data_IF_987085165751
#
_entry.id   IF_987085165751
#
_cell.length_a   1.000
_cell.length_b   1.000
_cell.length_c   1.000
_cell.angle_alpha   90.00
_cell.angle_beta   90.00
_cell.angle_gamma   90.00
#
_symmetry.space_group_name_H-M   'P 1'
#
loop_
_entity.id
_entity.type
_entity.pdbx_description
1 polymer ?
#
# COMPACT_ATOMS: atom_id res chain seq x y z
N UNK A 1 -5.91 4.38 49.50
CA UNK A 1 -5.63 5.03 48.63
C UNK A 1 -5.48 4.80 47.24
N UNK A 2 -5.85 3.77 46.69
CA UNK A 2 -5.87 3.36 45.38
C UNK A 2 -5.62 4.30 44.11
N UNK A 3 -4.85 4.54 43.54
CA UNK A 3 -4.36 5.85 42.52
C UNK A 3 -5.23 4.97 40.96
N UNK A 4 -5.99 5.91 40.77
CA UNK A 4 -6.88 4.86 39.42
C UNK A 4 -6.32 6.06 38.47
N UNK A 5 -5.77 5.15 37.76
CA UNK A 5 -4.69 6.06 36.79
C UNK A 5 -5.75 5.83 35.02
N UNK A 6 -6.07 6.77 35.45
CA UNK A 6 -7.54 7.19 34.04
C UNK A 6 -6.18 7.10 32.97
N UNK A 7 -6.34 6.03 32.00
CA UNK A 7 -5.63 5.94 30.78
C UNK A 7 -6.33 6.72 30.05
N UNK A 8 -6.42 7.62 29.48
CA UNK A 8 -6.64 8.73 28.78
C UNK A 8 -6.63 7.72 27.12
N UNK A 9 -7.17 7.03 26.64
CA UNK A 9 -6.70 7.45 25.21
C UNK A 9 -6.87 8.41 24.70
N UNK A 10 -6.08 8.67 24.13
CA UNK A 10 -5.66 10.01 23.27
C UNK A 10 -6.68 10.18 21.87
N UNK A 11 -7.81 10.47 21.83
CA UNK A 11 -9.24 10.38 21.08
C UNK A 11 -8.09 10.49 19.75
N UNK A 12 -8.76 9.56 18.47
CA UNK A 12 -8.54 9.71 16.98
C UNK A 12 -8.12 10.78 16.48
N UNK A 13 -7.33 11.11 16.02
CA UNK A 13 -7.02 12.02 14.93
C UNK A 13 -8.68 12.26 13.77
N UNK A 14 -9.26 12.79 14.15
CA UNK A 14 -10.47 12.19 13.36
C UNK A 14 -10.01 12.64 11.77
N UNK A 15 -10.77 10.94 11.02
CA UNK A 15 -10.17 11.15 9.79
C UNK A 15 -11.37 12.06 8.96
N UNK A 16 -10.73 13.07 8.60
CA UNK A 16 -11.26 14.37 8.50
C UNK A 16 -10.27 14.86 7.34
N UNK A 17 -10.77 14.62 6.15
CA UNK A 17 -9.54 14.96 4.94
C UNK A 17 -9.15 16.44 4.92
N UNK A 18 -9.08 17.17 6.23
CA UNK A 18 -8.39 18.46 6.40
C UNK A 18 -6.63 17.73 6.68
N UNK A 19 -5.95 18.58 5.95
CA UNK A 19 -4.04 18.10 5.72
C UNK A 19 -4.22 19.26 7.02
N UNK A 20 -3.09 18.65 8.02
CA UNK A 20 -2.66 19.28 8.78
C UNK A 20 -0.86 19.80 9.14
N UNK A 21 -0.57 20.11 10.02
CA UNK A 21 1.24 20.28 9.71
C UNK A 21 1.31 18.64 10.26
N UNK A 22 0.52 18.51 11.56
CA UNK A 22 1.29 17.35 11.94
C UNK A 22 1.00 16.23 11.16
N UNK A 23 0.45 16.16 10.04
CA UNK A 23 0.03 15.04 9.18
C UNK A 23 1.10 14.92 7.78
N UNK A 24 1.73 16.06 8.08
CA UNK A 24 3.25 16.15 6.86
C UNK A 24 4.07 16.21 7.69
N UNK A 25 3.94 16.35 8.82
CA UNK A 25 5.39 15.95 9.38
C UNK A 25 5.76 14.37 9.68
N UNK A 26 4.07 13.96 10.10
CA UNK A 26 4.29 12.24 10.34
C UNK A 26 4.34 10.92 8.80
N UNK A 27 4.12 11.72 8.10
CA UNK A 27 4.14 11.68 6.14
C UNK A 27 5.80 11.53 5.86
N UNK A 28 6.04 12.69 6.62
CA UNK A 28 8.12 13.19 5.97
C UNK A 28 8.82 11.79 7.64
N UNK A 29 8.33 11.93 8.21
CA UNK A 29 8.90 11.13 9.74
C UNK A 29 8.60 9.50 9.04
N UNK A 30 8.10 9.40 8.51
CA UNK A 30 7.72 7.68 8.35
C UNK A 30 8.74 7.67 7.58
N UNK A 31 8.48 8.18 6.32
CA UNK A 31 10.11 8.68 5.14
C UNK A 31 11.04 8.03 5.56
N UNK A 32 11.66 9.26 6.65
CA UNK A 32 12.84 9.40 6.90
C UNK A 32 13.12 8.03 8.05
N UNK A 33 12.30 7.52 8.50
CA UNK A 33 12.48 6.43 9.70
C UNK A 33 12.44 5.44 9.38
N UNK A 34 12.12 5.14 7.94
CA UNK A 34 12.22 3.75 7.03
C UNK A 34 12.70 4.36 5.73
N UNK A 35 13.90 4.75 6.43
CA UNK A 35 15.30 5.09 5.44
C UNK A 35 15.26 5.52 3.85
N UNK A 36 13.46 5.81 3.20
CA UNK A 36 13.13 6.10 2.13
C UNK A 36 14.34 7.33 1.40
N UNK A 37 14.32 7.32 0.37
CA UNK A 37 15.38 7.70 -0.62
C UNK A 37 14.73 8.41 -1.20
N UNK A 38 14.49 9.94 -1.18
CA UNK A 38 14.20 11.32 -1.51
C UNK A 38 14.93 11.92 -2.52
N UNK A 39 14.83 11.53 -3.81
CA UNK A 39 14.97 11.90 -4.78
C UNK A 39 15.47 13.72 -5.41
N UNK A 40 16.60 14.11 -5.46
CA UNK A 40 16.96 15.31 -5.57
C UNK A 40 16.26 15.64 -6.86
N UNK A 41 16.73 14.90 -8.08
CA UNK A 41 16.98 14.94 -8.95
C UNK A 41 16.42 14.18 -10.24
N UNK A 42 16.61 14.61 -11.16
CA UNK A 42 15.44 13.44 -12.20
C UNK A 42 16.26 12.03 -12.20
N UNK A 43 17.68 12.37 -12.07
CA UNK A 43 18.66 11.30 -12.23
C UNK A 43 18.53 10.03 -10.70
N UNK A 44 18.50 10.80 -9.82
CA UNK A 44 17.94 10.25 -8.34
C UNK A 44 16.68 9.65 -8.59
N UNK A 45 15.67 9.79 -9.54
CA UNK A 45 14.78 8.63 -9.84
C UNK A 45 15.06 7.84 -10.67
N UNK A 46 15.85 8.02 -11.79
CA UNK A 46 16.14 6.68 -12.68
C UNK A 46 16.96 5.69 -11.88
N UNK A 47 18.23 6.31 -10.76
CA UNK A 47 18.92 5.58 -10.14
C UNK A 47 18.04 4.93 -8.88
N UNK A 48 16.96 5.39 -8.59
CA UNK A 48 15.69 4.62 -7.58
C UNK A 48 15.13 3.91 -8.58
N UNK A 49 14.79 3.88 -10.09
CA UNK A 49 13.63 2.72 -10.93
C UNK A 49 15.22 1.74 -11.20
N UNK A 50 16.33 1.73 -11.26
CA UNK A 50 17.19 0.65 -11.37
C UNK A 50 17.35 -0.02 -10.29
N UNK A 51 17.29 0.73 -8.94
CA UNK A 51 17.40 -0.23 -7.24
C UNK A 51 16.49 -1.08 -7.49
N UNK A 52 15.12 -0.24 -7.89
CA UNK A 52 13.78 -1.18 -7.98
C UNK A 52 13.02 -0.66 -6.65
N UNK A 53 13.48 0.79 -6.32
CA UNK A 53 12.99 1.43 -5.31
C UNK A 53 11.30 1.63 -5.71
N UNK A 54 11.59 1.95 -7.28
CA UNK A 54 10.32 2.77 -7.88
C UNK A 54 10.14 1.94 -9.29
N UNK A 55 8.78 1.71 -9.09
CA UNK A 55 8.21 1.06 -10.27
C UNK A 55 7.16 1.67 -11.36
N UNK A 56 7.30 2.23 -12.53
CA UNK A 56 6.51 2.55 -14.01
C UNK A 56 5.05 2.24 -13.59
N UNK A 57 3.85 3.10 -13.11
CA UNK A 57 2.86 2.90 -13.32
C UNK A 57 2.43 3.44 -14.84
N UNK A 58 1.15 2.79 -15.69
CA UNK A 58 1.24 2.92 -16.67
C UNK A 58 -0.61 3.09 -16.22
N UNK A 59 -1.53 3.88 -17.48
CA UNK A 59 -2.57 4.00 -17.57
C UNK A 59 -3.31 2.82 -17.63
N UNK A 60 -4.51 2.42 -17.21
CA UNK A 60 -5.14 1.24 -17.37
C UNK A 60 -6.92 1.59 -18.08
N UNK A 61 -7.66 0.21 -18.03
CA UNK A 61 -8.58 0.68 -18.48
C UNK A 61 -9.58 1.34 -17.58
N UNK A 62 -8.97 1.26 -15.99
CA UNK A 62 -10.13 1.94 -14.70
C UNK A 62 -9.42 2.53 -14.41
N UNK A 63 -7.66 3.24 -14.24
CA UNK A 63 -7.10 4.44 -14.38
C UNK A 63 -6.42 5.35 -15.63
N UNK A 64 -6.91 6.48 -15.49
CA UNK A 64 -6.08 7.45 -16.03
C UNK A 64 -5.04 8.03 -15.46
N UNK A 65 -3.73 8.56 -16.44
CA UNK A 65 -2.62 9.60 -15.61
C UNK A 65 -2.37 10.30 -16.21
N UNK A 66 -3.10 11.92 -15.98
CA UNK A 66 -3.30 13.10 -16.33
C UNK A 66 -1.61 13.99 -16.07
N UNK A 67 -0.90 14.66 -16.99
CA UNK A 67 0.17 15.33 -16.71
C UNK A 67 1.56 15.12 -15.69
N UNK A 68 1.67 13.53 -15.61
CA UNK A 68 2.52 13.28 -14.48
C UNK A 68 3.77 13.09 -15.66
N UNK A 69 4.50 13.71 -15.39
CA UNK A 69 5.80 14.03 -16.05
C UNK A 69 6.85 12.62 -15.28
N UNK A 70 6.53 12.03 -14.13
CA UNK A 70 7.11 11.14 -13.48
C UNK A 70 5.92 9.96 -13.09
N UNK A 71 5.59 8.91 -13.49
CA UNK A 71 4.53 7.86 -13.69
C UNK A 71 5.49 6.82 -13.08
N UNK A 72 5.88 6.93 -11.72
CA UNK A 72 6.76 6.05 -11.00
C UNK A 72 6.22 6.10 -9.50
N UNK A 73 5.96 4.86 -8.69
CA UNK A 73 5.52 4.90 -7.46
C UNK A 73 6.48 3.50 -6.63
N UNK A 74 6.40 3.70 -5.65
CA UNK A 74 7.02 2.72 -4.41
C UNK A 74 6.32 1.43 -4.98
N UNK A 75 6.48 0.07 -4.89
CA UNK A 75 5.59 -1.30 -5.62
C UNK A 75 4.57 -1.22 -4.61
N UNK A 76 4.37 -1.24 -3.13
CA UNK A 76 3.59 -1.16 -2.37
C UNK A 76 2.17 0.25 -2.81
N UNK A 77 2.89 0.93 -2.93
CA UNK A 77 1.97 2.55 -3.25
C UNK A 77 0.99 1.96 -5.19
N UNK A 78 2.11 1.98 -5.61
CA UNK A 78 1.49 1.04 -6.76
C UNK A 78 0.43 0.18 -7.02
N UNK A 79 0.53 -0.83 -6.35
CA UNK A 79 -0.89 -1.53 -5.95
C UNK A 79 -1.75 -1.24 -5.26
N UNK A 80 -1.88 -0.21 -4.56
CA UNK A 80 -2.74 0.66 -3.60
C UNK A 80 -3.51 1.47 -5.19
N UNK A 81 -2.46 2.45 -5.86
CA UNK A 81 -3.47 3.05 -6.69
C UNK A 81 -3.88 2.04 -8.01
N UNK A 82 -3.08 0.93 -8.18
CA UNK A 82 -4.49 -0.19 -9.42
C UNK A 82 -5.14 -1.17 -8.83
N UNK A 83 -5.27 -1.03 -7.08
CA UNK A 83 -6.56 -1.68 -6.44
C UNK A 83 -7.68 -0.53 -6.76
N UNK A 84 -7.13 0.31 -5.78
CA UNK A 84 -8.01 1.20 -5.37
C UNK A 84 -8.71 2.18 -7.09
N UNK A 85 -8.25 2.56 -8.08
CA UNK A 85 -8.49 2.41 -9.42
C UNK A 85 -9.64 1.65 -9.97
N UNK A 86 -9.52 0.32 -9.61
CA UNK A 86 -10.33 -0.76 -10.59
C UNK A 86 -11.35 -0.94 -9.60
N UNK A 87 -11.66 -1.16 -8.42
CA UNK A 87 -12.63 -0.44 -7.27
C UNK A 87 -13.37 0.24 -7.48
N UNK A 88 -12.63 1.91 -7.40
CA UNK A 88 -13.31 3.06 -8.05
C UNK A 88 -14.44 2.76 -9.32
N UNK A 89 -13.47 2.27 -10.15
CA UNK A 89 -14.44 1.74 -11.49
C UNK A 89 -15.46 1.38 -11.51
N UNK A 90 -15.37 -0.14 -10.91
CA UNK A 90 -16.55 -0.95 -10.45
C UNK A 90 -18.00 -0.34 -9.76
N UNK A 91 -17.47 0.29 -8.92
CA UNK A 91 -18.75 1.27 -8.14
C UNK A 91 -18.89 2.73 -8.86
N UNK A 92 -18.37 3.22 -9.84
CA UNK A 92 -18.98 4.80 -10.62
C UNK A 92 -18.72 4.64 -12.30
N UNK A 93 -18.37 3.43 -12.38
CA UNK A 93 -18.46 3.25 -14.18
C UNK A 93 -17.10 4.26 -14.71
N UNK A 94 -16.46 5.36 -14.03
CA UNK A 94 -15.96 6.22 -14.55
C UNK A 94 -14.33 5.98 -14.06
N UNK A 95 -13.56 6.34 -14.75
CA UNK A 95 -11.68 6.21 -14.82
C UNK A 95 -11.47 6.67 -13.41
N UNK A 96 -11.21 6.24 -12.63
CA UNK A 96 -10.29 7.54 -11.45
C UNK A 96 -8.15 8.20 -12.16
N UNK A 97 -8.22 8.99 -11.74
CA UNK A 97 -7.64 10.08 -12.45
C UNK A 97 -6.33 10.38 -11.38
N UNK A 98 -5.29 10.07 -12.12
CA UNK A 98 -4.41 10.38 -10.78
C UNK A 98 -3.62 11.58 -11.82
N UNK A 99 -2.78 12.47 -11.18
CA UNK A 99 -2.25 13.85 -11.63
C UNK A 99 -1.09 14.02 -11.03
N UNK A 100 -0.82 13.75 -9.31
CA UNK A 100 0.81 13.10 -9.63
C UNK A 100 1.33 11.93 -8.69
N UNK A 101 2.49 11.70 -8.93
CA UNK A 101 2.95 10.56 -8.32
C UNK A 101 4.53 11.01 -7.68
N UNK A 102 5.45 10.09 -7.91
CA UNK A 102 7.16 10.74 -8.07
C UNK A 102 7.41 12.49 -8.67
N UNK A 103 7.76 13.14 -7.72
CA UNK A 103 8.34 14.07 -8.27
C UNK A 103 9.61 15.00 -7.49
N UNK A 104 10.89 14.63 -8.29
CA UNK A 104 12.33 15.20 -7.50
C UNK A 104 12.14 16.34 -6.85
N UNK A 105 12.57 16.60 -5.58
CA UNK A 105 12.88 18.22 -5.36
C UNK A 105 13.43 19.55 -6.20
N UNK A 106 14.19 18.98 -7.41
CA UNK A 106 14.44 19.93 -8.61
C UNK A 106 13.07 20.35 -9.14
N UNK A 107 12.31 19.83 -9.00
CA UNK A 107 11.21 19.81 -10.33
C UNK A 107 9.47 20.07 -9.29
N UNK A 108 9.86 20.22 -7.78
CA UNK A 108 8.77 20.58 -7.30
C UNK A 108 8.66 22.12 -7.89
N UNK A 109 7.25 22.49 -7.45
CA UNK A 109 6.72 23.59 -7.91
C UNK A 109 6.81 24.43 -6.69
N UNK A 110 6.71 26.04 -6.83
CA UNK A 110 7.29 27.03 -5.59
C UNK A 110 6.26 26.87 -4.75
N UNK A 111 5.44 26.07 -4.63
CA UNK A 111 4.64 26.09 -3.65
C UNK A 111 4.60 24.84 -2.87
N UNK A 112 5.39 23.80 -2.59
CA UNK A 112 5.57 22.43 -2.62
C UNK A 112 5.86 22.89 -0.88
N UNK A 113 5.87 22.21 -0.36
CA UNK A 113 6.11 21.91 1.15
C UNK A 113 7.50 21.18 1.19
N UNK A 114 8.42 21.79 2.47
CA UNK A 114 9.45 21.14 2.08
C UNK A 114 9.73 20.11 2.86
N UNK A 115 9.25 19.33 3.55
CA UNK A 115 8.48 17.69 4.26
C UNK A 115 7.57 16.76 3.07
N UNK A 116 7.70 17.50 1.90
CA UNK A 116 6.80 16.64 0.84
C UNK A 116 7.41 15.37 0.56
N UNK A 117 6.70 14.28 0.66
CA UNK A 117 6.74 13.10 0.52
C UNK A 117 7.03 12.42 -0.87
N UNK A 118 6.49 13.39 -1.92
CA UNK A 118 6.42 12.25 -3.42
C UNK A 118 7.78 12.35 -4.11
N UNK A 119 9.05 12.97 -3.56
CA UNK A 119 10.11 12.68 -4.00
C UNK A 119 10.59 10.73 -3.73
N UNK A 120 9.97 11.12 -2.86
CA UNK A 120 10.47 9.15 -1.93
C UNK A 120 9.28 8.11 -3.45
N UNK A 121 8.60 8.35 -4.12
CA UNK A 121 7.47 8.07 -4.35
C UNK A 121 6.22 7.19 -3.69
N UNK A 122 6.38 7.39 -2.36
CA UNK A 122 5.08 6.74 -1.66
C UNK A 122 3.63 7.54 -1.64
N UNK A 123 4.11 8.64 -2.08
CA UNK A 123 2.67 9.43 -2.28
C UNK A 123 2.16 10.08 -3.63
N UNK A 124 1.03 10.23 -4.22
CA UNK A 124 0.18 10.39 -5.34
C UNK A 124 -0.88 10.85 -5.47
N UNK A 125 -1.55 12.15 -6.08
CA UNK A 125 -2.23 13.04 -6.09
C UNK A 125 -3.39 12.76 -6.91
N UNK A 126 -4.82 12.67 -6.33
CA UNK A 126 -5.84 12.39 -7.20
C UNK A 126 -6.99 13.45 -7.57
N UNK A 127 -7.35 13.02 -8.66
CA UNK A 127 -8.52 14.31 -9.48
C UNK A 127 -9.30 13.84 -8.24
N UNK A 128 -10.26 15.19 -8.28
CA UNK A 128 -11.41 15.36 -7.07
C UNK A 128 -12.72 14.87 -8.21
N UNK A 129 -13.71 13.50 -7.86
CA UNK A 129 -14.69 13.60 -9.48
C UNK A 129 -15.46 14.59 -9.13
N UNK A 130 -15.64 14.46 -10.08
CA UNK A 130 -17.05 15.80 -10.47
C UNK A 130 -18.48 14.97 -10.08
N UNK A 131 -18.39 13.70 -9.97
CA UNK A 131 -19.63 12.94 -10.25
C UNK A 131 -19.49 12.90 -8.15
N UNK A 132 -21.00 13.38 -7.45
CA UNK A 132 -21.26 13.78 -6.09
C UNK A 132 -21.05 12.32 -5.27
N UNK A 133 -21.67 10.57 -6.15
CA UNK A 133 -21.94 9.62 -5.34
C UNK A 133 -20.37 8.89 -5.73
N UNK A 134 -19.36 9.32 -6.71
CA UNK A 134 -18.11 8.91 -6.88
C UNK A 134 -16.76 9.24 -5.86
N UNK A 135 -17.12 10.99 -5.81
CA UNK A 135 -16.35 11.46 -4.62
C UNK A 135 -16.75 10.88 -3.43
N UNK A 136 -18.45 10.84 -3.21
CA UNK A 136 -18.29 10.09 -1.90
C UNK A 136 -17.60 9.07 -1.44
N UNK A 137 -18.11 7.78 -2.83
CA UNK A 137 -17.35 6.75 -2.70
C UNK A 137 -15.79 6.53 -2.17
N UNK A 138 -14.72 7.67 -3.02
CA UNK A 138 -13.71 7.83 -2.90
C UNK A 138 -13.06 8.71 -1.99
N UNK A 139 -13.70 9.02 -0.91
CA UNK A 139 -13.72 9.87 0.36
C UNK A 139 -13.62 8.65 1.31
N UNK A 140 -15.24 8.27 1.34
CA UNK A 140 -15.47 7.03 2.10
C UNK A 140 -14.15 6.23 2.16
N UNK A 141 -13.89 5.47 1.04
CA UNK A 141 -12.96 4.71 0.92
C UNK A 141 -11.20 5.03 1.11
N UNK A 142 -10.38 5.74 1.03
CA UNK A 142 -9.36 6.92 1.69
C UNK A 142 -9.57 7.05 2.78
N UNK A 143 -10.62 7.54 3.75
CA UNK A 143 -10.70 7.72 4.95
C UNK A 143 -11.44 6.00 6.00
N UNK A 144 -11.50 5.65 5.05
CA UNK A 144 -11.44 3.66 5.98
C UNK A 144 -9.91 3.11 5.73
N UNK A 145 -9.41 3.66 4.98
CA UNK A 145 -7.78 3.02 4.40
C UNK A 145 -6.46 4.12 5.69
N UNK A 146 -7.43 5.22 5.79
CA UNK A 146 -5.97 6.03 6.94
C UNK A 146 -6.53 5.28 8.38
N UNK A 147 -7.81 5.20 8.30
CA UNK A 147 -8.53 4.41 10.07
C UNK A 147 -7.47 3.09 10.24
N UNK A 148 -7.24 2.52 9.08
CA UNK A 148 -6.68 1.36 9.20
C UNK A 148 -5.28 1.92 8.89
N UNK A 149 -4.76 3.15 9.35
CA UNK A 149 -3.22 3.29 9.49
C UNK A 149 -2.42 2.87 8.17
N UNK A 150 -2.70 3.14 6.96
CA UNK A 150 -1.99 2.53 5.85
C UNK A 150 -1.51 3.49 5.16
N UNK A 151 -2.57 4.78 5.43
CA UNK A 151 -2.11 5.85 4.34
C UNK A 151 -2.53 7.29 5.48
N UNK A 152 -2.79 8.40 5.14
CA UNK A 152 -2.79 9.67 5.44
C UNK A 152 -3.49 10.00 3.99
N UNK A 153 -4.44 10.90 4.30
CA UNK A 153 -5.33 11.25 3.16
C UNK A 153 -5.76 12.91 3.38
N UNK A 154 -5.17 13.81 2.62
CA UNK A 154 -6.04 15.38 2.44
C UNK A 154 -6.24 15.84 1.86
N UNK A 155 -7.70 16.36 1.74
CA UNK A 155 -8.12 17.33 0.23
C UNK A 155 -7.54 18.55 0.10
N UNK A 156 -6.89 18.61 -0.31
CA UNK A 156 -6.25 20.22 -1.09
C UNK A 156 -7.17 20.78 -1.79
N UNK A 157 -7.34 22.47 -1.49
CA UNK A 157 -8.17 22.89 -2.13
C UNK A 157 -7.73 23.94 -3.33
N UNK A 158 -6.67 23.99 -3.24
CA UNK A 158 -6.17 24.85 -4.90
C UNK A 158 -4.54 24.73 -5.46
N UNK A 159 -5.10 23.58 -6.34
CA UNK A 159 -6.15 23.43 -7.09
C UNK A 159 -6.28 22.05 -6.48
N UNK A 160 -7.98 21.95 -6.54
CA UNK A 160 -9.11 20.69 -5.90
C UNK A 160 -8.61 19.23 -6.31
N UNK A 161 -7.36 18.38 -5.18
CA UNK A 161 -7.00 17.33 -5.49
C UNK A 161 -7.40 16.63 -4.05
N UNK A 162 -6.86 14.82 -4.12
CA UNK A 162 -6.44 14.73 -2.71
C UNK A 162 -5.19 14.05 -2.68
N UNK A 163 -4.36 15.01 -1.82
CA UNK A 163 -3.15 14.02 -1.58
C UNK A 163 -3.11 12.55 -1.10
N UNK A 164 -2.62 12.08 -1.68
CA UNK A 164 -2.52 10.49 -0.40
C UNK A 164 -1.07 10.05 -0.28
N UNK A 165 -0.53 9.93 0.54
CA UNK A 165 0.54 9.48 1.15
C UNK A 165 0.51 8.30 2.08
N UNK A 166 1.10 7.28 0.96
CA UNK A 166 0.60 5.53 1.83
C UNK A 166 1.87 5.09 2.43
N UNK A 167 1.42 4.09 3.65
CA UNK A 167 3.12 3.79 4.35
C UNK A 167 3.05 2.46 3.80
N UNK A 168 4.13 2.37 2.84
CA UNK A 168 4.27 0.90 2.27
C UNK A 168 4.46 -0.12 2.86
N UNK A 169 4.84 -0.48 3.97
CA UNK A 169 4.79 -1.46 5.01
C UNK A 169 3.57 -1.61 5.68
N UNK A 170 2.71 -0.61 6.32
CA UNK A 170 1.75 -0.95 6.95
C UNK A 170 0.97 -1.09 6.02
N UNK A 171 0.97 -0.86 4.73
CA UNK A 171 -0.40 -1.33 3.77
C UNK A 171 -0.06 -2.47 3.40
N UNK A 172 1.20 -2.97 3.06
CA UNK A 172 1.94 -4.33 3.07
C UNK A 172 1.20 -5.48 3.92
N UNK A 173 1.24 -5.27 5.14
CA UNK A 173 0.82 -5.69 6.19
C UNK A 173 -0.69 -5.68 6.16
N UNK A 174 -1.49 -5.10 5.83
CA UNK A 174 -2.92 -4.83 6.10
C UNK A 174 -3.27 -5.81 4.35
N UNK A 175 -2.66 -5.95 3.12
CA UNK A 175 -2.65 -6.61 1.94
C UNK A 175 -2.38 -8.30 2.62
N UNK A 176 -1.61 -8.20 3.62
CA UNK A 176 -1.43 -9.64 3.91
C UNK A 176 -2.05 -9.86 4.98
N UNK A 177 -2.76 -9.07 5.47
CA UNK A 177 -4.13 -9.19 6.10
C UNK A 177 -5.48 -9.98 5.83
N UNK A 178 -6.28 -9.06 4.52
CA UNK A 178 -6.74 -9.16 3.88
C UNK A 178 -6.78 -10.44 3.08
N UNK A 179 -5.86 -10.49 2.59
CA UNK A 179 -5.43 -11.46 0.91
C UNK A 179 -4.60 -12.83 1.70
N UNK A 180 -3.61 -12.50 2.52
CA UNK A 180 -3.08 -13.60 3.23
C UNK A 180 -3.91 -14.71 4.09
N UNK A 181 -5.47 -14.19 4.49
CA UNK A 181 -6.25 -14.85 5.59
C UNK A 181 -7.46 -14.90 5.00
N UNK A 182 -8.35 -16.18 4.65
CA UNK A 182 -9.86 -16.49 4.41
C UNK A 182 -10.10 -15.61 5.68
N UNK A 183 -11.52 -14.54 5.00
CA UNK A 183 -11.58 -13.51 5.93
C UNK A 183 -13.55 -13.31 5.47
N UNK A 184 -14.30 -12.80 6.18
CA UNK A 184 -16.09 -12.42 6.06
C UNK A 184 -15.82 -11.33 5.78
N UNK A 185 -16.58 -11.07 4.78
CA UNK A 185 -17.56 -9.75 4.03
C UNK A 185 -19.52 -9.31 4.09
N UNK A 186 -19.59 -8.65 4.95
CA UNK A 186 -20.87 -8.23 4.78
C UNK A 186 -21.64 -7.67 3.31
N UNK A 187 -22.55 -8.33 2.76
CA UNK A 187 -23.01 -7.53 1.56
C UNK A 187 -23.64 -6.64 1.93
N UNK A 188 -23.11 -5.24 0.91
CA UNK A 188 -23.56 -3.76 0.87
C UNK A 188 -24.05 -3.35 0.52
N UNK A 189 -25.14 -2.20 0.01
CA UNK A 189 -25.95 -2.03 -0.79
C UNK A 189 -25.83 -1.76 -2.21
N UNK A 190 -26.19 -1.85 -2.85
CA UNK A 190 -24.93 -1.90 -4.89
C UNK A 190 -24.22 -2.78 -4.81
N UNK A 191 -23.67 -3.46 -4.07
CA UNK A 191 -22.80 -4.97 -4.33
C UNK A 191 -23.30 -6.01 -5.16
N UNK A 192 -22.29 -6.08 -6.21
CA UNK A 192 -22.11 -7.14 -7.25
C UNK A 192 -20.96 -8.59 -6.56
N UNK A 193 -20.95 -9.71 -6.96
CA UNK A 193 -20.09 -10.71 -6.83
C UNK A 193 -18.67 -10.19 -7.21
N UNK A 194 -18.76 -9.81 -8.85
CA UNK A 194 -18.04 -8.98 -9.56
C UNK A 194 -16.94 -8.11 -8.85
N UNK A 195 -17.80 -7.19 -8.36
CA UNK A 195 -17.25 -5.90 -7.61
C UNK A 195 -16.60 -6.44 -6.62
N UNK A 196 -16.99 -7.49 -5.29
CA UNK A 196 -16.37 -8.07 -4.27
C UNK A 196 -15.31 -8.66 -5.21
N UNK A 197 -14.88 -9.53 -5.65
CA UNK A 197 -14.27 -10.50 -5.86
C UNK A 197 -13.19 -9.46 -6.27
N UNK A 198 -13.18 -8.60 -7.36
CA UNK A 198 -11.91 -7.31 -8.00
C UNK A 198 -11.62 -6.58 -6.92
N UNK A 199 -12.65 -6.15 -5.50
CA UNK A 199 -11.88 -5.63 -4.44
C UNK A 199 -11.00 -6.52 -3.48
N UNK A 200 -11.19 -7.51 -3.80
CA UNK A 200 -10.82 -8.73 -2.55
C UNK A 200 -9.67 -9.28 -3.48
N UNK A 201 -9.19 -9.10 -4.78
CA UNK A 201 -8.49 -9.28 -5.70
C UNK A 201 -8.25 -11.23 -5.85
N UNK A 202 -9.79 -11.52 -6.06
CA UNK A 202 -9.77 -13.11 -6.16
C UNK A 202 -10.51 -12.97 -7.32
N UNK A 203 -10.96 -13.87 -7.91
CA UNK A 203 -11.83 -14.10 -8.93
C UNK A 203 -13.21 -14.67 -8.47
N UNK A 204 -14.45 -14.06 -9.15
CA UNK A 204 -15.69 -14.59 -9.31
C UNK A 204 -16.01 -16.28 -8.99
N UNK A 205 -15.19 -16.83 -9.34
CA UNK A 205 -15.22 -18.50 -9.59
C UNK A 205 -14.77 -18.69 -7.69
N UNK A 206 -13.94 -18.41 -7.70
CA UNK A 206 -13.05 -18.68 -6.31
C UNK A 206 -14.19 -18.24 -5.45
N UNK A 207 -14.49 -16.51 -5.57
CA UNK A 207 -15.52 -15.98 -4.26
C UNK A 207 -16.84 -16.77 -4.26
N UNK A 208 -17.47 -17.35 -5.45
CA UNK A 208 -18.65 -18.44 -5.63
C UNK A 208 -18.28 -19.51 -4.62
N UNK A 209 -17.58 -20.69 -5.06
CA UNK A 209 -16.39 -21.86 -4.54
C UNK A 209 -16.62 -21.59 -3.55
N UNK A 210 -16.30 -20.20 -2.83
CA UNK A 210 -15.76 -20.43 -1.41
C UNK A 210 -17.22 -20.26 -0.44
N UNK A 211 -18.42 -19.66 -1.37
CA UNK A 211 -19.44 -18.93 -0.70
C UNK A 211 -20.75 -20.21 -0.99
N UNK A 212 -20.54 -20.91 -2.00
CA UNK A 212 -21.55 -21.90 -1.81
C UNK A 212 -22.71 -21.23 -2.67
N UNK A 213 -22.48 -19.88 -3.78
CA UNK A 213 -23.28 -18.94 -4.75
C UNK A 213 -23.68 -19.67 -5.95
N UNK A 214 -24.52 -19.86 -6.17
CA UNK A 214 -25.08 -20.70 -7.73
C UNK A 214 -25.82 -18.99 -8.26
N UNK A 215 -24.73 -19.09 -9.34
CA UNK A 215 -25.05 -17.58 -10.12
C UNK A 215 -24.55 -16.15 -9.80
N UNK A 216 -24.95 -14.79 -10.17
CA UNK A 216 -24.69 -13.85 -9.57
C UNK A 216 -25.41 -13.42 -8.52
N UNK A 217 -26.65 -13.95 -7.87
CA UNK A 217 -27.40 -12.68 -6.62
C UNK A 217 -26.87 -13.42 -5.41
N UNK A 218 -26.74 -11.89 -5.05
CA UNK A 218 -26.03 -11.75 -3.43
C UNK A 218 -27.17 -10.87 -2.67
N UNK A 219 -27.16 -11.26 -1.67
CA UNK A 219 -28.48 -9.71 -0.75
C UNK A 219 -27.46 -8.71 0.42
N UNK A 220 -28.24 -7.94 0.22
CA UNK A 220 -27.42 -6.93 1.37
C UNK A 220 -27.76 -7.32 2.77
N UNK A 221 -26.87 -7.69 3.60
CA UNK A 221 -26.36 -8.46 4.63
C UNK A 221 -25.90 -10.09 4.91
N UNK A 222 -25.70 -10.00 3.47
CA UNK A 222 -25.12 -11.22 3.21
C UNK A 222 -23.57 -11.68 3.82
N UNK A 223 -23.66 -12.64 4.57
CA UNK A 223 -21.74 -12.63 4.89
C UNK A 223 -21.46 -13.34 3.94
N UNK A 224 -20.26 -13.05 3.01
CA UNK A 224 -18.98 -13.93 2.01
C UNK A 224 -18.11 -14.19 3.01
N UNK A 225 -17.41 -15.87 2.77
CA UNK A 225 -16.15 -15.91 2.97
C UNK A 225 -15.56 -15.33 1.54
N UNK A 226 -14.38 -14.50 1.92
CA UNK A 226 -13.35 -14.23 0.74
C UNK A 226 -12.16 -14.50 0.98
N UNK A 227 -12.08 -15.78 -0.11
CA UNK A 227 -10.76 -17.00 0.15
C UNK A 227 -9.80 -15.82 0.31
N UNK A 228 -8.42 -16.57 0.72
CA UNK A 228 -7.21 -15.74 0.62
C UNK A 228 -6.46 -15.98 -0.86
N UNK A 229 -5.74 -14.85 -1.31
CA UNK A 229 -5.52 -14.91 -2.64
C UNK A 229 -4.57 -15.75 -2.84
N UNK A 230 -4.65 -17.27 -3.39
CA UNK A 230 -4.02 -17.88 -4.34
C UNK A 230 -3.46 -17.52 -5.05
N UNK A 231 -2.44 -17.02 -5.73
CA UNK A 231 -1.29 -17.06 -6.94
C UNK A 231 -1.46 -18.17 -7.64
N UNK A 232 -2.29 -18.60 -8.37
CA UNK A 232 -2.82 -19.35 -9.53
C UNK A 232 -2.49 -18.85 -10.46
N UNK A 233 -0.79 -18.48 -11.30
CA UNK A 233 -0.68 -18.44 -12.48
C UNK A 233 0.23 -19.12 -12.64
N UNK A 234 0.22 -20.74 -12.95
CA UNK A 234 1.45 -21.24 -13.46
C UNK A 234 1.68 -22.55 -12.85
N UNK A 235 0.58 -23.54 -13.66
CA UNK A 235 0.05 -25.00 -13.10
C UNK A 235 0.62 -25.59 -11.86
N UNK A 236 -0.41 -26.42 -10.99
CA UNK A 236 -0.67 -27.21 -10.00
C UNK A 236 -1.81 -27.72 -10.35
N UNK A 237 -1.82 -29.54 -10.88
CA UNK A 237 -2.21 -30.33 -10.78
C UNK A 237 -3.10 -30.56 -9.70
N UNK A 238 -4.33 -30.76 -9.58
CA UNK A 238 -4.91 -31.13 -8.20
C UNK A 238 -4.15 -32.43 -7.70
N UNK A 239 -3.27 -32.22 -6.60
CA UNK A 239 -3.74 -33.20 -5.49
C UNK A 239 -4.25 -31.94 -3.79
N UNK A 240 -5.26 -32.42 -3.65
CA UNK A 240 -5.67 -32.31 -2.05
C UNK A 240 -4.71 -33.04 -1.69
N UNK A 241 -4.78 -32.92 -0.02
CA UNK A 241 -3.96 -33.58 1.36
C UNK A 241 -2.50 -33.45 0.93
N UNK A 242 -2.20 -33.08 2.12
CA UNK A 242 -1.70 -33.79 3.34
C UNK A 242 -0.95 -32.49 4.15
N UNK A 243 -1.36 -32.25 5.25
CA UNK A 243 -0.62 -31.64 6.31
C UNK A 243 1.02 -32.21 6.42
N UNK A 244 2.23 -31.81 6.23
CA UNK A 244 3.07 -32.36 6.78
C UNK A 244 3.94 -31.05 6.63
N UNK A 245 4.26 -30.73 8.16
CA UNK A 245 5.36 -30.05 8.98
C UNK A 245 6.67 -30.61 8.50
N UNK A 246 7.05 -29.75 7.57
CA UNK A 246 8.79 -29.64 7.55
C UNK A 246 9.51 -28.58 8.06
N UNK A 247 9.87 -28.43 9.08
CA UNK A 247 11.16 -27.59 9.55
C UNK A 247 12.56 -27.39 8.58
N UNK A 248 12.03 -26.71 7.82
CA UNK A 248 13.21 -26.11 7.06
C UNK A 248 14.19 -25.30 8.06
N UNK A 249 15.43 -25.42 8.24
CA UNK A 249 16.03 -25.08 9.23
C UNK A 249 16.41 -23.62 8.43
N UNK A 250 15.97 -22.49 9.41
CA UNK A 250 16.49 -20.86 8.38
C UNK A 250 18.02 -21.32 7.97
N UNK A 251 17.86 -20.74 6.53
CA UNK A 251 19.30 -20.82 6.00
C UNK A 251 20.10 -19.06 6.59
N UNK A 252 21.31 -19.34 6.89
CA UNK A 252 21.48 -17.69 7.53
C UNK A 252 22.56 -17.33 6.34
N UNK A 253 22.44 -16.45 5.61
CA UNK A 253 23.32 -16.04 4.45
C UNK A 253 24.49 -14.88 4.88
N UNK A 254 25.05 -14.23 4.53
CA UNK A 254 25.93 -12.87 4.76
C UNK A 254 25.34 -12.33 3.36
N UNK A 255 25.44 -11.11 3.45
CA UNK A 255 24.73 -9.80 2.43
C UNK A 255 25.77 -8.60 2.87
N UNK A 256 26.81 -8.38 1.94
CA UNK A 256 27.22 -6.78 1.74
C UNK A 256 26.87 -5.80 1.01
N UNK A 257 26.25 -5.18 2.30
CA UNK A 257 24.93 -3.83 1.61
C UNK A 257 26.24 -3.13 0.57
N UNK A 258 25.90 -2.67 -0.62
CA UNK A 258 25.81 -1.72 -1.65
C UNK A 258 25.58 -0.40 -1.69
N UNK A 259 26.23 0.36 -2.25
CA UNK A 259 25.57 1.58 -2.26
C UNK A 259 24.23 2.02 -2.69
N UNK A 260 23.69 2.48 -1.87
CA UNK A 260 22.04 2.15 -1.57
C UNK A 260 21.02 1.15 -1.54
N UNK A 261 21.80 0.02 -0.95
CA UNK A 261 20.59 -0.59 0.08
C UNK A 261 19.93 0.28 1.11
N UNK A 262 19.23 -0.34 1.58
CA UNK A 262 17.93 0.00 2.65
C UNK A 262 17.45 -1.78 3.56
N UNK A 263 17.70 -1.50 4.52
CA UNK A 263 17.45 -2.85 5.25
C UNK A 263 15.97 -3.49 4.30
N UNK A 264 14.73 -2.50 3.93
CA UNK A 264 14.10 -3.03 3.40
C UNK A 264 14.38 -4.09 1.99
N UNK A 265 15.16 -2.97 1.21
CA UNK A 265 15.65 -4.12 0.02
C UNK A 265 16.12 -5.54 0.35
N UNK A 266 16.89 -5.39 1.58
CA UNK A 266 17.81 -6.41 1.89
C UNK A 266 16.85 -7.94 2.20
N UNK A 267 15.81 -7.20 3.13
CA UNK A 267 14.47 -8.01 3.90
C UNK A 267 13.92 -8.42 2.69
N UNK A 268 13.21 -7.72 1.94
CA UNK A 268 12.46 -8.34 0.94
C UNK A 268 12.98 -8.79 -0.44
N UNK A 269 14.81 -8.67 -0.72
CA UNK A 269 15.38 -9.84 -1.53
C UNK A 269 15.44 -11.30 -0.85
N UNK A 270 15.53 -11.23 0.58
CA UNK A 270 16.10 -12.40 1.25
C UNK A 270 14.60 -13.09 1.83
N UNK A 271 13.35 -12.14 1.23
CA UNK A 271 12.38 -12.66 1.91
C UNK A 271 11.85 -12.30 3.49
N UNK A 272 12.55 -12.01 4.00
CA UNK A 272 12.78 -11.74 5.50
C UNK A 272 12.40 -10.08 5.60
N UNK A 273 12.06 -10.08 7.08
CA UNK A 273 11.93 -8.85 7.64
C UNK A 273 12.85 -7.81 8.18
N UNK A 274 12.55 -6.67 7.76
CA UNK A 274 13.69 -5.53 8.49
C UNK A 274 14.02 -5.81 10.01
N UNK A 275 13.12 -5.91 11.20
CA UNK A 275 12.90 -6.33 11.98
C UNK A 275 13.86 -7.71 12.52
N UNK A 276 13.85 -8.70 11.57
CA UNK A 276 14.75 -10.12 11.68
C UNK A 276 15.99 -9.48 11.10
N UNK A 277 16.17 -9.19 10.59
CA UNK A 277 17.87 -8.83 9.95
C UNK A 277 18.62 -7.13 11.38
N UNK A 278 17.28 -7.00 11.50
CA UNK A 278 18.24 -5.87 12.86
C UNK A 278 18.42 -6.35 13.78
N UNK A 279 17.81 -7.43 14.32
CA UNK A 279 17.69 -8.13 15.49
C UNK A 279 18.84 -8.92 15.37
N UNK A 280 18.65 -9.75 14.47
CA UNK A 280 20.16 -10.94 13.62
C UNK A 280 21.54 -10.30 13.56
N UNK A 281 21.46 -8.84 13.49
CA UNK A 281 22.67 -7.89 13.79
C UNK A 281 23.04 -7.03 14.38
N UNK A 282 22.56 -6.71 15.74
CA UNK A 282 22.11 -5.60 16.76
C UNK A 282 22.22 -4.16 16.31
N UNK A 283 21.49 -3.73 15.11
CA UNK A 283 21.38 -2.51 14.33
C UNK A 283 20.42 -1.68 15.47
N UNK A 284 20.38 -1.06 16.18
CA UNK A 284 19.64 0.12 16.45
C UNK A 284 18.98 1.35 15.80
N UNK A 285 18.85 1.19 14.57
CA UNK A 285 18.62 1.71 13.80
C UNK A 285 18.63 1.07 11.46
N UNK A 286 17.98 2.04 11.24
CA UNK A 286 18.21 1.89 9.61
C UNK A 286 19.84 2.03 9.20
N UNK A 287 19.96 2.72 9.05
CA UNK A 287 21.74 3.08 8.83
C UNK A 287 22.38 2.45 8.52
N UNK A 288 22.35 1.88 7.24
CA UNK A 288 23.71 1.12 6.42
C UNK A 288 24.63 1.84 6.25
N UNK A 289 26.17 1.53 6.40
CA UNK A 289 27.17 1.57 5.37
C UNK A 289 27.66 1.06 4.17
N UNK A 290 28.19 1.24 3.15
CA UNK A 290 28.71 0.48 2.40
C UNK A 290 29.68 0.30 2.56
N UNK A 291 29.82 -1.15 2.21
CA UNK A 291 30.41 -2.39 2.53
C UNK A 291 30.56 -2.89 3.98
N UNK A 292 29.07 -2.41 4.68
CA UNK A 292 29.01 -3.31 5.72
C UNK A 292 27.54 -5.00 5.26
N UNK A 293 28.97 -5.66 6.30
CA UNK A 293 28.18 -6.97 5.78
C UNK A 293 27.30 -7.39 7.30
N UNK A 294 26.15 -7.66 6.78
CA UNK A 294 24.31 -8.39 6.92
C UNK A 294 24.52 -9.66 6.93
N UNK A 295 24.23 -10.29 8.32
CA UNK A 295 23.47 -11.68 8.45
C UNK A 295 22.07 -11.57 8.45
N UNK A 296 21.25 -12.58 6.89
CA UNK A 296 20.31 -12.55 6.52
C UNK A 296 19.95 -13.99 6.51
N UNK A 297 18.44 -13.76 7.17
CA UNK A 297 17.85 -15.39 7.25
C UNK A 297 16.98 -15.64 6.32
N UNK A 298 17.72 -16.55 5.42
CA UNK A 298 16.43 -16.95 4.37
C UNK A 298 15.49 -18.24 4.96
N UNK A 299 14.08 -17.81 4.66
CA UNK A 299 13.08 -19.08 4.87
C UNK A 299 12.62 -18.99 3.35
#
# INVERSE_FOLDING_TARGET
>A
MAISTLITASMTQAQTLRGSRSSMEQQHGHAVSHGYQFAHTSRDVDDMIQLGNLQRVRPTPTMAIHNVSYPYLQPAVKTLVERLSAQYYNACGEKMTVTSMTRPIARQPSNAANDSVHPTGMAFDLRVPSNSRCRRWLEQTLLSLEGSRVLDVTRERRPPHYHVATFPEPYQAYLASILGRTHDYEVQSGDTLVAIAARSNVTVSQLRAANNVRGDLIRVGQVLTIPAESNSNGNATMVASQQETATQQPTELEHQVRRGETLWRIANRYRTSVDAIRSQNGLAGDMLRVGQVLKVVVE
#
